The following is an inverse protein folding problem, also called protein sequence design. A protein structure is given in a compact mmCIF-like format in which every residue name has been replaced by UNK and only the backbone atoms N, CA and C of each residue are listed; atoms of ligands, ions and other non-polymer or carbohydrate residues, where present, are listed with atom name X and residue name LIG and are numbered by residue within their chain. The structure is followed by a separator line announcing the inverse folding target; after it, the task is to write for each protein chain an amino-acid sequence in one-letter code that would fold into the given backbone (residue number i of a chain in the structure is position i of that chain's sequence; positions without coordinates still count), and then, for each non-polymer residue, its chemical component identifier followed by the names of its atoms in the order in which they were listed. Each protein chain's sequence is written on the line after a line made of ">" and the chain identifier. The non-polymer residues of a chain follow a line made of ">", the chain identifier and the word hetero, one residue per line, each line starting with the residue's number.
data_IF_889704708119
#
_entry.id   IF_889704708119
#
_cell.length_a   1.000
_cell.length_b   1.000
_cell.length_c   1.000
_cell.angle_alpha   90.00
_cell.angle_beta   90.00
_cell.angle_gamma   90.00
#
_symmetry.space_group_name_H-M   'P 1'
#
loop_
_entity.id
_entity.type
_entity.pdbx_description
1 polymer ?
#
# COMPACT_ATOMS: atom_id res chain seq x y z
N UNK A 1 13.48 -34.95 -12.53
CA UNK A 1 14.29 -33.62 -13.65
C UNK A 1 15.55 -33.30 -12.18
N UNK A 2 16.47 -32.90 -13.07
CA UNK A 2 17.76 -32.58 -11.64
C UNK A 2 17.83 -31.51 -12.39
N UNK A 3 18.85 -30.68 -11.50
CA UNK A 3 19.61 -29.27 -11.12
C UNK A 3 21.09 -29.24 -11.27
N UNK A 4 21.59 -29.33 -12.23
CA UNK A 4 23.56 -29.50 -12.26
C UNK A 4 23.70 -28.13 -12.43
N UNK A 5 24.87 -27.37 -12.04
CA UNK A 5 25.77 -26.35 -11.83
C UNK A 5 26.11 -26.51 -13.49
N UNK A 6 26.18 -25.39 -14.29
CA UNK A 6 26.63 -25.21 -15.86
C UNK A 6 28.21 -25.37 -15.49
N UNK A 7 29.08 -26.54 -15.91
CA UNK A 7 30.49 -26.67 -16.21
C UNK A 7 31.14 -25.66 -17.00
N UNK A 8 31.65 -24.77 -16.60
CA UNK A 8 32.39 -23.95 -16.96
C UNK A 8 33.47 -23.15 -16.19
N UNK A 9 33.49 -23.22 -14.90
CA UNK A 9 34.24 -22.87 -13.91
C UNK A 9 35.12 -23.60 -13.50
N UNK A 10 36.00 -24.51 -14.96
CA UNK A 10 37.61 -24.90 -14.57
C UNK A 10 38.27 -23.56 -13.91
N UNK A 11 38.65 -23.98 -12.40
CA UNK A 11 39.52 -22.49 -11.55
C UNK A 11 40.77 -22.54 -12.22
N UNK A 12 41.15 -22.04 -13.31
CA UNK A 12 42.63 -21.28 -13.69
C UNK A 12 42.24 -20.57 -14.61
N UNK A 13 42.12 -18.94 -14.45
CA UNK A 13 42.16 -17.78 -15.17
C UNK A 13 42.67 -16.75 -13.71
N UNK A 14 43.63 -16.06 -13.81
CA UNK A 14 44.38 -15.30 -13.15
C UNK A 14 43.58 -14.50 -13.75
N UNK A 15 43.13 -13.26 -12.74
CA UNK A 15 42.10 -12.17 -12.95
C UNK A 15 40.52 -12.24 -12.71
N UNK A 16 39.61 -12.18 -11.65
CA UNK A 16 38.68 -12.14 -12.32
C UNK A 16 37.75 -10.93 -13.46
N UNK A 17 37.37 -11.17 -14.57
CA UNK A 17 36.74 -10.07 -14.57
C UNK A 17 35.20 -9.44 -14.42
N UNK A 18 34.74 -8.09 -14.33
CA UNK A 18 33.54 -7.99 -13.51
C UNK A 18 32.30 -8.60 -14.05
N UNK A 19 31.81 -9.44 -13.21
CA UNK A 19 30.20 -9.65 -13.85
C UNK A 19 29.69 -9.64 -15.13
N UNK A 20 30.02 -10.87 -15.76
CA UNK A 20 29.59 -11.99 -17.20
C UNK A 20 28.03 -11.79 -16.33
N UNK A 21 27.36 -11.64 -17.05
CA UNK A 21 25.87 -12.42 -17.03
C UNK A 21 25.59 -13.80 -17.36
N UNK A 22 26.02 -14.49 -16.02
CA UNK A 22 25.44 -16.09 -15.93
C UNK A 22 24.25 -16.02 -16.48
N UNK A 23 24.06 -16.53 -17.51
CA UNK A 23 22.72 -17.42 -17.84
C UNK A 23 22.20 -18.30 -16.68
N UNK A 24 21.41 -18.11 -15.98
CA UNK A 24 21.37 -19.06 -14.64
C UNK A 24 22.23 -19.94 -14.38
N UNK A 25 23.37 -20.37 -13.47
CA UNK A 25 24.18 -21.31 -13.40
C UNK A 25 24.30 -22.39 -13.50
N UNK A 26 22.79 -22.81 -13.60
CA UNK A 26 22.45 -24.39 -13.46
C UNK A 26 21.21 -24.43 -15.04
N UNK A 27 21.65 -25.97 -15.12
CA UNK A 27 21.59 -26.58 -16.17
C UNK A 27 20.16 -27.12 -15.59
N UNK A 28 19.20 -27.28 -16.06
CA UNK A 28 18.31 -28.02 -16.06
C UNK A 28 18.26 -29.35 -16.88
N UNK A 29 18.17 -30.46 -16.54
CA UNK A 29 18.40 -31.58 -17.51
C UNK A 29 16.87 -32.37 -16.95
N UNK A 30 16.27 -32.82 -18.02
CA UNK A 30 15.46 -33.67 -17.90
C UNK A 30 15.50 -35.26 -18.24
N UNK A 31 15.23 -35.74 -16.98
CA UNK A 31 15.86 -37.41 -17.49
C UNK A 31 14.41 -38.46 -17.25
N UNK A 32 13.65 -37.65 -17.90
CA UNK A 32 12.48 -38.80 -18.43
C UNK A 32 11.30 -38.57 -17.16
N UNK A 33 10.03 -39.47 -17.37
CA UNK A 33 9.25 -39.37 -16.89
C UNK A 33 10.09 -40.74 -15.81
N UNK A 34 11.29 -40.76 -15.31
CA UNK A 34 11.36 -42.00 -14.15
C UNK A 34 10.44 -41.54 -12.79
N UNK A 35 9.31 -42.42 -12.13
CA UNK A 35 9.06 -42.06 -10.68
C UNK A 35 9.79 -42.41 -9.65
N UNK A 36 10.94 -42.87 -9.68
CA UNK A 36 11.96 -43.07 -9.07
C UNK A 36 13.03 -42.31 -8.69
N UNK A 37 12.95 -41.50 -7.24
CA UNK A 37 14.05 -41.16 -6.96
C UNK A 37 15.23 -41.39 -6.97
N UNK A 38 15.30 -42.16 -6.71
CA UNK A 38 16.87 -42.73 -6.69
C UNK A 38 17.45 -43.10 -8.06
N UNK A 39 16.53 -43.17 -9.59
CA UNK A 39 17.51 -43.27 -10.82
C UNK A 39 17.78 -41.79 -11.10
N UNK A 40 17.57 -40.65 -10.62
CA UNK A 40 17.75 -39.70 -10.64
C UNK A 40 19.01 -39.01 -10.02
N UNK A 41 20.07 -38.62 -10.90
CA UNK A 41 21.26 -38.19 -9.59
C UNK A 41 20.83 -36.52 -9.06
N UNK A 42 22.09 -36.85 -7.78
CA UNK A 42 21.17 -35.16 -6.97
C UNK A 42 21.31 -34.00 -7.58
N UNK A 43 22.63 -33.95 -7.76
CA UNK A 43 22.80 -32.29 -8.55
C UNK A 43 23.13 -31.38 -7.32
N UNK A 44 22.33 -30.50 -7.79
CA UNK A 44 21.78 -29.66 -6.44
C UNK A 44 20.60 -29.68 -6.10
N UNK A 45 20.13 -30.31 -6.69
CA UNK A 45 18.55 -31.08 -6.00
C UNK A 45 17.96 -31.80 -7.26
N UNK A 46 17.40 -32.77 -6.85
CA UNK A 46 16.42 -33.68 -7.92
C UNK A 46 15.26 -33.77 -7.36
N UNK A 47 14.08 -34.24 -8.03
CA UNK A 47 12.48 -34.33 -7.84
C UNK A 47 11.88 -34.88 -8.87
N UNK A 48 10.73 -35.77 -8.65
CA UNK A 48 9.86 -36.36 -9.54
C UNK A 48 8.44 -35.83 -8.92
N UNK A 49 7.71 -36.07 -10.07
CA UNK A 49 5.80 -35.88 -9.81
C UNK A 49 5.22 -36.82 -10.42
N UNK A 50 4.24 -37.51 -9.73
CA UNK A 50 3.13 -38.86 -10.11
C UNK A 50 2.02 -38.32 -10.01
N UNK A 51 1.52 -38.06 -10.86
CA UNK A 51 -0.33 -37.65 -10.92
C UNK A 51 -1.18 -38.95 -10.50
N UNK A 52 -1.53 -38.52 -9.64
CA UNK A 52 -2.53 -39.83 -9.06
C UNK A 52 -3.86 -39.34 -8.50
N UNK A 53 -4.29 -37.82 -8.79
CA UNK A 53 -5.51 -37.08 -8.05
C UNK A 53 -6.88 -37.73 -8.59
N UNK A 54 -6.89 -38.34 -10.09
CA UNK A 54 -7.98 -39.44 -10.27
C UNK A 54 -8.25 -40.26 -9.68
N UNK A 55 -7.36 -41.21 -9.07
CA UNK A 55 -7.41 -42.58 -8.45
C UNK A 55 -7.40 -42.02 -6.92
N UNK A 56 -6.65 -41.89 -6.64
CA UNK A 56 -6.03 -41.34 -4.79
C UNK A 56 -6.91 -40.20 -4.28
N UNK A 57 -7.49 -38.84 -5.06
CA UNK A 57 -7.39 -37.34 -4.48
C UNK A 57 -6.19 -36.91 -4.37
N UNK A 58 -5.28 -37.63 -4.39
CA UNK A 58 -3.65 -36.81 -4.00
C UNK A 58 -2.64 -37.05 -5.25
N UNK A 59 -2.05 -36.16 -5.93
CA UNK A 59 -0.54 -36.37 -6.82
C UNK A 59 0.87 -35.85 -5.53
N UNK A 60 1.54 -36.72 -6.22
CA UNK A 60 2.48 -37.16 -5.68
C UNK A 60 3.79 -36.02 -5.97
N UNK A 61 4.27 -34.99 -5.21
CA UNK A 61 5.64 -34.40 -5.87
C UNK A 61 6.69 -34.49 -4.51
N UNK A 62 7.84 -35.37 -4.92
CA UNK A 62 8.86 -35.41 -3.88
C UNK A 62 10.48 -34.69 -4.79
N UNK A 63 11.17 -33.90 -3.58
CA UNK A 63 11.78 -32.84 -4.23
C UNK A 63 13.15 -33.44 -2.90
N UNK A 64 14.22 -33.57 -3.55
CA UNK A 64 15.51 -33.95 -2.63
C UNK A 64 16.45 -32.91 -2.92
N UNK A 65 17.05 -32.22 -2.35
CA UNK A 65 18.24 -31.20 -2.01
C UNK A 65 19.75 -32.16 -1.61
N UNK A 66 20.98 -31.32 -2.06
CA UNK A 66 21.71 -31.77 -1.81
C UNK A 66 22.85 -30.71 -0.56
N UNK A 67 22.67 -31.05 0.63
CA UNK A 67 23.88 -30.16 1.58
C UNK A 67 24.94 -30.12 1.86
N UNK A 68 25.55 -30.32 0.65
CA UNK A 68 26.99 -29.75 0.20
C UNK A 68 26.83 -28.30 -0.49
N UNK A 69 25.71 -27.73 -1.07
CA UNK A 69 25.25 -26.28 -1.65
C UNK A 69 24.56 -25.69 -0.50
N UNK A 70 25.11 -24.24 -0.56
CA UNK A 70 24.34 -23.44 0.16
C UNK A 70 23.14 -23.08 0.22
N UNK A 71 22.20 -23.15 1.46
CA UNK A 71 20.88 -23.08 1.55
C UNK A 71 19.85 -22.38 0.66
N UNK A 72 20.73 -20.78 0.02
CA UNK A 72 19.87 -20.57 -0.74
C UNK A 72 20.17 -20.83 -2.35
N UNK A 73 20.63 -21.74 -2.49
CA UNK A 73 21.10 -22.24 -3.65
C UNK A 73 19.96 -23.75 -3.72
N UNK A 74 20.12 -24.44 -2.65
CA UNK A 74 19.13 -25.69 -2.38
C UNK A 74 17.66 -25.38 -2.71
N UNK A 75 17.63 -24.16 -1.81
CA UNK A 75 16.10 -23.55 -2.13
C UNK A 75 15.60 -23.05 -3.27
N UNK A 76 16.34 -22.21 -3.77
CA UNK A 76 16.35 -21.66 -5.19
C UNK A 76 16.19 -23.09 -6.46
N UNK A 77 16.86 -24.05 -6.74
CA UNK A 77 17.01 -25.15 -7.07
C UNK A 77 15.59 -26.01 -6.80
N UNK A 78 14.98 -26.39 -5.50
CA UNK A 78 13.80 -26.87 -5.15
C UNK A 78 12.84 -26.20 -5.36
N UNK A 79 12.29 -24.57 -5.78
CA UNK A 79 11.84 -24.41 -6.40
C UNK A 79 11.46 -24.12 -8.01
N UNK A 80 12.51 -24.31 -8.40
CA UNK A 80 12.71 -24.34 -10.30
C UNK A 80 11.92 -25.86 -10.39
N UNK A 81 12.18 -26.87 -9.63
CA UNK A 81 11.96 -28.20 -9.84
C UNK A 81 10.27 -28.78 -9.56
N UNK A 82 9.63 -27.84 -8.75
CA UNK A 82 8.61 -27.71 -8.10
C UNK A 82 7.94 -27.41 -9.98
N UNK A 83 8.02 -26.12 -9.71
CA UNK A 83 7.44 -25.12 -10.86
C UNK A 83 7.49 -25.92 -12.29
N UNK A 84 8.62 -25.99 -12.38
CA UNK A 84 8.53 -27.25 -13.83
C UNK A 84 7.93 -28.13 -13.99
N UNK A 85 7.96 -29.41 -13.05
CA UNK A 85 7.13 -30.01 -12.80
C UNK A 85 5.40 -30.15 -12.54
N UNK A 86 5.19 -29.07 -11.98
CA UNK A 86 3.51 -28.59 -11.60
C UNK A 86 3.13 -27.49 -12.16
N UNK A 87 4.00 -27.33 -13.17
CA UNK A 87 3.34 -25.88 -13.83
C UNK A 87 1.76 -25.56 -14.43
N UNK A 88 1.07 -27.45 -14.64
CA UNK A 88 -0.25 -26.95 -15.08
C UNK A 88 -1.35 -26.93 -13.71
N UNK A 89 -1.24 -27.83 -12.53
CA UNK A 89 -1.30 -28.05 -11.38
C UNK A 89 -1.46 -26.40 -10.57
N UNK A 90 -0.64 -25.88 -10.56
CA UNK A 90 -0.29 -24.62 -10.15
C UNK A 90 -1.53 -23.59 -10.59
N UNK A 91 -1.02 -23.90 -12.60
CA UNK A 91 -2.25 -22.80 -13.31
C UNK A 91 -3.67 -23.10 -12.30
N UNK A 92 -3.95 -24.19 -12.76
CA UNK A 92 -5.45 -24.85 -12.45
C UNK A 92 -5.90 -24.58 -11.26
N UNK A 93 -4.99 -24.80 -10.06
CA UNK A 93 -5.35 -24.10 -8.69
C UNK A 93 -5.44 -22.43 -8.54
N UNK A 94 -4.62 -22.24 -9.03
CA UNK A 94 -5.01 -20.48 -9.03
C UNK A 94 -5.93 -19.92 -9.58
N UNK A 95 -6.34 -20.55 -10.90
CA UNK A 95 -7.61 -20.33 -11.34
C UNK A 95 -8.83 -20.74 -10.76
N UNK A 96 -9.02 -21.99 -9.66
CA UNK A 96 -9.90 -22.11 -8.93
C UNK A 96 -9.85 -21.65 -7.46
N UNK A 97 -8.96 -20.63 -7.31
CA UNK A 97 -8.87 -20.25 -6.03
C UNK A 97 -8.87 -18.80 -5.93
N UNK A 98 -7.55 -18.34 -6.07
CA UNK A 98 -6.97 -16.94 -6.14
C UNK A 98 -8.20 -16.48 -7.06
N UNK A 99 -8.75 -16.63 -8.51
CA UNK A 99 -9.18 -15.84 -9.57
C UNK A 99 -10.67 -15.81 -9.44
N UNK A 100 -11.44 -17.09 -8.58
CA UNK A 100 -12.30 -17.20 -8.40
C UNK A 100 -13.32 -15.65 -7.35
N UNK A 101 -12.24 -15.68 -6.15
CA UNK A 101 -12.59 -15.06 -5.45
C UNK A 101 -12.86 -13.52 -5.25
N UNK A 102 -12.03 -12.76 -6.22
CA UNK A 102 -12.27 -11.39 -5.64
C UNK A 102 -13.21 -10.87 -7.42
N UNK A 103 -13.22 -9.65 -6.46
CA UNK A 103 -13.96 -8.83 -7.44
C UNK A 103 -12.90 -8.69 -8.96
N UNK A 104 -13.39 -8.52 -10.07
CA UNK A 104 -12.94 -8.72 -11.34
C UNK A 104 -12.20 -7.21 -11.46
N UNK A 105 -12.31 -5.92 -11.11
CA UNK A 105 -11.89 -4.83 -11.00
C UNK A 105 -10.57 -4.88 -10.29
N UNK A 106 -10.66 -5.27 -9.15
CA UNK A 106 -9.84 -4.98 -7.95
C UNK A 106 -8.97 -6.28 -7.94
N UNK A 107 -9.36 -7.25 -8.76
CA UNK A 107 -7.73 -8.29 -9.10
C UNK A 107 -7.69 -7.78 -10.18
N UNK A 108 -8.01 -6.94 -10.86
CA UNK A 108 -6.92 -6.72 -12.33
C UNK A 108 -6.27 -5.53 -11.75
N UNK A 109 -6.50 -4.69 -10.74
CA UNK A 109 -5.52 -3.67 -10.01
C UNK A 109 -4.60 -4.32 -8.93
N UNK A 110 -5.33 -5.31 -8.13
CA UNK A 110 -4.08 -6.07 -7.45
C UNK A 110 -3.04 -6.95 -8.20
N UNK A 111 -3.39 -7.43 -9.43
CA UNK A 111 -2.73 -8.18 -10.34
C UNK A 111 -1.75 -7.09 -11.31
N UNK A 112 -1.80 -5.88 -11.23
CA UNK A 112 -1.15 -5.05 -11.88
C UNK A 112 0.16 -4.53 -10.82
N UNK A 113 -0.60 -4.41 -9.81
CA UNK A 113 0.53 -3.80 -8.40
C UNK A 113 1.89 -5.04 -8.46
N UNK A 114 1.07 -5.96 -8.38
CA UNK A 114 2.45 -7.43 -8.20
C UNK A 114 3.25 -7.94 -9.86
N UNK A 115 2.59 -7.51 -10.49
CA UNK A 115 3.74 -7.23 -11.68
C UNK A 115 4.24 -5.72 -12.23
N UNK A 116 4.01 -4.68 -11.73
CA UNK A 116 4.65 -3.63 -11.31
C UNK A 116 6.20 -4.01 -10.56
N UNK A 117 5.91 -4.74 -9.25
CA UNK A 117 7.47 -4.92 -8.78
C UNK A 117 7.67 -5.88 -9.42
N UNK A 118 7.07 -7.09 -10.18
CA UNK A 118 7.94 -8.08 -11.42
C UNK A 118 8.87 -7.20 -12.17
N UNK A 119 8.56 -6.40 -12.70
CA UNK A 119 8.76 -5.38 -13.70
C UNK A 119 9.68 -4.70 -13.57
N UNK A 120 10.18 -3.97 -11.83
CA UNK A 120 10.91 -3.41 -11.05
C UNK A 120 11.89 -4.12 -11.22
N UNK A 121 11.72 -6.04 -10.40
CA UNK A 121 13.10 -6.36 -10.42
C UNK A 121 13.44 -6.52 -11.73
N UNK A 122 12.92 -7.28 -13.01
CA UNK A 122 13.59 -7.83 -14.08
C UNK A 122 14.75 -6.06 -14.16
N UNK A 123 13.76 -5.01 -14.21
CA UNK A 123 14.67 -3.59 -14.21
C UNK A 123 16.04 -3.72 -13.39
N UNK A 124 15.98 -3.85 -12.01
CA UNK A 124 17.01 -3.63 -11.46
C UNK A 124 17.99 -4.98 -12.19
N UNK A 125 18.02 -5.95 -12.41
CA UNK A 125 19.03 -7.02 -12.73
C UNK A 125 19.70 -6.17 -13.92
N UNK A 126 19.09 -5.74 -15.00
CA UNK A 126 19.53 -5.15 -16.17
C UNK A 126 20.18 -3.91 -16.01
N UNK A 127 20.07 -3.15 -14.84
CA UNK A 127 20.49 -2.12 -14.32
C UNK A 127 21.86 -2.35 -13.36
N UNK A 128 21.66 -3.38 -12.91
CA UNK A 128 22.98 -4.30 -12.45
C UNK A 128 24.27 -4.60 -13.43
N UNK A 129 23.26 -5.37 -14.31
CA UNK A 129 24.33 -6.13 -15.41
C UNK A 129 24.74 -4.41 -16.51
N UNK A 130 24.33 -3.75 -16.47
CA UNK A 130 24.78 -2.76 -17.29
C UNK A 130 25.47 -2.33 -16.54
N UNK A 131 25.89 -1.82 -14.85
CA UNK A 131 26.82 -0.99 -14.18
C UNK A 131 27.68 -2.13 -13.88
N UNK A 132 28.35 -3.61 -14.05
CA UNK A 132 29.03 -4.06 -13.69
C UNK A 132 29.76 -4.14 -12.09
N UNK A 133 28.49 -3.70 -11.76
CA UNK A 133 28.59 -3.58 -10.62
C UNK A 133 27.93 -5.59 -9.81
N UNK A 134 28.18 -6.05 -8.70
CA UNK A 134 27.91 -7.23 -8.31
C UNK A 134 26.66 -7.47 -7.26
N UNK A 135 25.54 -6.57 -7.41
CA UNK A 135 24.53 -6.39 -5.95
C UNK A 135 23.39 -7.54 -6.63
N UNK A 136 23.29 -7.99 -5.45
CA UNK A 136 22.27 -9.26 -5.46
C UNK A 136 21.04 -8.97 -4.77
N UNK A 137 20.02 -8.12 -5.84
CA UNK A 137 18.71 -8.22 -5.14
C UNK A 137 17.46 -9.32 -5.49
N UNK A 138 16.91 -9.70 -4.67
CA UNK A 138 15.86 -10.76 -4.62
C UNK A 138 14.49 -10.48 -5.09
N UNK A 139 13.49 -10.83 -5.85
CA UNK A 139 12.21 -10.79 -5.78
C UNK A 139 11.86 -10.39 -4.57
N UNK A 140 11.75 -11.40 -3.53
CA UNK A 140 11.88 -11.32 -2.02
C UNK A 140 12.22 -10.04 -1.39
N UNK A 141 13.01 -9.27 -1.71
CA UNK A 141 13.23 -8.14 -0.93
C UNK A 141 12.95 -7.10 -1.46
N UNK A 142 12.11 -6.73 -2.68
CA UNK A 142 10.95 -5.91 -3.11
C UNK A 142 9.96 -6.43 -2.50
N UNK A 143 9.46 -7.75 -2.74
CA UNK A 143 8.14 -7.92 -1.67
C UNK A 143 7.55 -7.76 -0.58
N UNK A 144 8.92 -7.22 0.50
CA UNK A 144 9.52 -7.04 1.60
C UNK A 144 9.18 -5.32 2.23
N UNK A 145 10.01 -5.07 0.74
CA UNK A 145 10.47 -3.21 0.37
C UNK A 145 8.49 -2.87 0.57
N UNK A 146 7.64 -3.31 -0.09
CA UNK A 146 6.24 -3.05 -0.39
C UNK A 146 5.13 -3.37 0.43
N UNK A 147 5.94 -4.07 1.34
CA UNK A 147 4.78 -5.08 2.34
C UNK A 147 5.62 -4.47 3.99
N UNK A 148 6.10 -3.42 4.00
CA UNK A 148 7.30 -3.46 4.94
C UNK A 148 6.28 -2.94 6.34
N UNK A 149 5.20 -1.88 6.18
CA UNK A 149 4.12 -1.46 6.86
C UNK A 149 3.18 -2.63 7.79
N UNK A 150 3.51 -3.68 6.77
CA UNK A 150 2.04 -5.07 6.96
C UNK A 150 3.08 -5.86 7.65
N UNK A 151 4.28 -6.03 7.30
CA UNK A 151 5.19 -7.20 8.27
C UNK A 151 5.26 -6.64 9.23
N UNK A 152 5.43 -5.60 9.99
CA UNK A 152 5.66 -5.50 11.23
C UNK A 152 4.40 -5.51 12.37
N UNK A 153 3.27 -5.52 11.78
CA UNK A 153 2.41 -5.85 12.57
C UNK A 153 1.79 -7.34 12.49
N UNK A 154 2.25 -8.18 11.29
CA UNK A 154 2.20 -9.89 10.87
C UNK A 154 3.20 -10.29 12.23
N UNK A 155 4.34 -9.79 12.36
CA UNK A 155 5.25 -10.18 13.35
C UNK A 155 4.49 -10.08 14.47
N UNK A 156 3.69 -9.51 14.99
CA UNK A 156 2.98 -9.11 16.57
C UNK A 156 2.03 -9.88 16.53
N UNK A 157 1.17 -10.19 15.35
CA UNK A 157 0.24 -11.41 15.22
C UNK A 157 1.04 -12.89 15.67
N UNK A 158 2.02 -12.69 14.81
CA UNK A 158 2.56 -14.23 14.65
C UNK A 158 3.28 -14.65 16.40
N UNK A 159 3.38 -13.58 17.31
CA UNK A 159 4.08 -13.64 18.22
C UNK A 159 5.74 -13.77 17.71
N UNK A 160 6.04 -13.33 17.05
CA UNK A 160 7.73 -12.98 16.52
C UNK A 160 8.24 -11.90 17.17
N UNK A 161 8.89 -12.40 18.19
CA UNK A 161 10.01 -11.53 18.84
C UNK A 161 11.24 -11.04 17.90
N UNK A 162 11.13 -9.65 16.99
CA UNK A 162 12.08 -8.88 17.03
C UNK A 162 12.36 -8.20 17.72
N UNK A 163 13.22 -7.75 18.57
CA UNK A 163 13.60 -6.86 19.80
C UNK A 163 12.50 -5.09 19.04
N UNK A 164 11.81 -5.17 20.12
CA UNK A 164 10.71 -4.00 19.97
C UNK A 164 11.45 -2.66 19.86
N UNK A 165 12.42 -2.34 19.14
CA UNK A 165 12.96 -1.07 19.24
C UNK A 165 12.12 -0.03 19.30
N UNK A 166 12.48 1.29 20.00
CA UNK A 166 11.46 2.63 19.91
C UNK A 166 10.98 2.86 19.16
N UNK A 167 11.79 2.81 17.93
CA UNK A 167 12.31 2.99 16.49
C UNK A 167 10.65 2.35 15.62
N UNK A 168 10.61 1.51 16.12
CA UNK A 168 8.82 0.89 15.87
C UNK A 168 8.01 1.50 15.68
N UNK A 169 7.88 2.56 17.05
CA UNK A 169 6.70 3.34 16.93
C UNK A 169 6.60 4.73 16.37
N UNK A 170 7.81 5.24 15.45
CA UNK A 170 7.93 6.10 15.06
C UNK A 170 6.90 6.90 14.02
N UNK A 171 6.70 5.93 12.94
CA UNK A 171 5.43 6.00 11.95
C UNK A 171 4.38 6.40 12.54
N UNK A 172 3.72 6.20 13.90
CA UNK A 172 2.50 6.88 14.42
C UNK A 172 2.71 8.18 15.25
N UNK A 173 3.77 8.59 14.79
CA UNK A 173 4.59 10.14 15.15
C UNK A 173 4.19 11.16 13.76
N UNK A 174 3.66 10.11 12.87
CA UNK A 174 3.75 11.29 11.39
C UNK A 174 2.13 11.73 11.39
N UNK A 175 1.85 12.85 11.14
CA UNK A 175 0.71 14.15 11.03
C UNK A 175 0.34 14.16 9.56
N UNK A 176 -0.68 14.30 9.13
CA UNK A 176 -1.30 15.26 8.32
C UNK A 176 -2.27 16.58 8.80
N UNK A 177 -2.08 17.62 8.11
CA UNK A 177 -2.96 19.04 8.28
C UNK A 177 -3.82 19.14 6.80
N UNK A 178 -4.89 19.22 7.42
CA UNK A 178 -6.15 20.29 6.38
C UNK A 178 -6.60 21.46 6.84
N UNK A 179 -6.28 22.52 5.88
CA UNK A 179 -6.88 23.77 6.25
C UNK A 179 -7.65 24.25 4.97
N UNK A 180 -8.61 25.06 5.10
CA UNK A 180 -9.69 26.07 3.89
C UNK A 180 -9.25 27.11 4.65
N UNK A 181 -9.01 27.72 3.67
CA UNK A 181 -9.01 29.50 3.69
C UNK A 181 -9.32 30.26 2.71
N UNK A 182 -10.62 30.80 2.73
CA UNK A 182 -11.04 31.94 2.39
C UNK A 182 -9.93 32.68 1.38
N UNK A 183 -10.21 32.80 -0.20
CA UNK A 183 -8.93 33.49 -1.11
C UNK A 183 -9.80 34.50 -1.42
N UNK A 184 -9.94 36.34 -1.43
CA UNK A 184 -10.55 36.86 -2.54
C UNK A 184 -9.43 36.73 -3.90
N UNK A 185 -10.42 36.71 -4.71
CA UNK A 185 -9.96 37.00 -6.11
C UNK A 185 -9.65 38.32 -6.71
N UNK A 186 -9.10 38.39 -7.57
CA UNK A 186 -8.94 39.99 -8.31
C UNK A 186 -9.79 40.73 -8.53
N UNK A 187 -11.34 39.94 -8.83
CA UNK A 187 -12.59 40.31 -9.29
C UNK A 187 -13.63 40.41 -7.69
N UNK A 188 -12.99 40.75 -6.31
CA UNK A 188 -13.55 40.57 -5.08
C UNK A 188 -14.13 39.61 -4.97
N UNK A 189 -14.64 38.32 -5.21
CA UNK A 189 -15.29 37.30 -5.09
C UNK A 189 -14.29 36.61 -4.18
N UNK A 190 -14.90 36.12 -2.77
CA UNK A 190 -14.21 35.30 -1.92
C UNK A 190 -14.35 33.92 -2.31
N UNK A 191 -13.72 32.80 -2.86
CA UNK A 191 -13.10 31.40 -2.62
C UNK A 191 -12.83 30.55 -1.84
N UNK A 192 -13.31 29.43 -1.11
CA UNK A 192 -12.30 28.48 -0.57
C UNK A 192 -11.45 27.58 -0.80
N UNK A 193 -10.24 27.89 -0.72
CA UNK A 193 -8.86 27.01 -1.34
C UNK A 193 -9.04 26.31 -0.28
N UNK A 194 -8.86 24.67 0.09
CA UNK A 194 -8.18 23.89 0.95
C UNK A 194 -6.19 23.56 0.47
N UNK A 195 -5.83 23.60 1.60
CA UNK A 195 -4.51 22.89 1.51
C UNK A 195 -4.19 21.90 2.43
N UNK A 196 -3.24 20.69 2.11
CA UNK A 196 -3.50 19.27 2.32
C UNK A 196 -1.80 19.46 2.65
N UNK A 197 -1.47 19.04 3.81
CA UNK A 197 -0.17 18.90 3.73
C UNK A 197 -0.02 17.58 5.24
N UNK A 198 1.26 16.66 5.01
CA UNK A 198 1.91 15.62 5.00
C UNK A 198 3.07 15.80 5.83
N UNK A 199 3.89 15.63 6.88
CA UNK A 199 5.16 15.09 7.26
C UNK A 199 4.98 13.53 7.94
N UNK A 200 5.88 12.98 7.37
CA UNK A 200 6.18 11.56 7.93
C UNK A 200 7.42 11.49 8.59
N UNK A 201 7.34 10.63 9.62
CA UNK A 201 8.01 10.09 10.42
C UNK A 201 8.57 8.91 9.99
N UNK A 202 10.00 8.94 10.50
CA UNK A 202 10.55 7.17 10.27
C UNK A 202 12.06 7.41 10.73
N UNK A 203 12.88 6.32 10.39
CA UNK A 203 14.34 6.50 10.59
C UNK A 203 15.06 7.22 9.40
N UNK A 204 16.16 7.72 10.13
CA UNK A 204 17.05 8.69 9.20
C UNK A 204 17.95 7.36 8.12
N UNK A 205 18.02 6.20 8.38
CA UNK A 205 18.47 5.50 7.44
C UNK A 205 17.32 5.32 6.33
N UNK A 206 16.51 5.47 5.74
CA UNK A 206 15.40 5.46 5.03
C UNK A 206 15.45 6.44 4.27
N UNK A 207 16.07 7.73 4.54
CA UNK A 207 16.04 9.24 3.54
C UNK A 207 16.62 9.18 2.12
N UNK A 208 16.31 7.50 1.59
CA UNK A 208 16.77 7.47 0.45
C UNK A 208 15.07 7.53 -0.70
N UNK A 209 15.01 9.33 -0.68
CA UNK A 209 13.37 9.68 -1.38
C UNK A 209 13.31 9.79 -3.14
N UNK A 210 12.35 9.20 -3.42
CA UNK A 210 11.98 9.52 -4.58
C UNK A 210 10.51 10.45 -4.30
N UNK A 211 10.27 11.37 -5.48
CA UNK A 211 8.65 11.80 -6.12
C UNK A 211 8.67 11.60 -7.09
N UNK A 212 7.44 10.32 -6.82
CA UNK A 212 7.34 9.29 -8.06
C UNK A 212 6.11 10.09 -9.08
N UNK A 213 5.87 10.21 -9.70
CA UNK A 213 4.68 10.80 -11.00
C UNK A 213 3.96 9.16 -11.97
N UNK A 214 3.35 8.76 -11.62
CA UNK A 214 2.42 7.82 -12.65
C UNK A 214 1.72 7.96 -13.04
N UNK A 215 1.69 8.02 -15.04
CA UNK A 215 0.66 8.36 -15.66
C UNK A 215 0.20 6.80 -16.35
N UNK A 216 -0.75 5.89 -15.72
CA UNK A 216 -1.01 5.21 -16.15
C UNK A 216 -2.19 5.27 -17.05
N UNK A 217 -2.24 4.16 -18.48
CA UNK A 217 -3.40 4.36 -19.29
C UNK A 217 -4.29 2.63 -18.96
N UNK A 218 -4.45 2.24 -17.81
CA UNK A 218 -4.62 0.95 -17.35
C UNK A 218 -6.29 1.04 -17.57
N UNK A 219 -6.46 -0.12 -17.52
CA UNK A 219 -8.29 -0.51 -17.70
C UNK A 219 -8.77 -1.41 -17.10
N UNK A 220 -10.05 -0.69 -16.75
CA UNK A 220 -10.72 -1.10 -15.16
C UNK A 220 -10.66 -2.89 -15.00
N UNK A 221 -10.94 -3.43 -15.94
CA UNK A 221 -11.20 -4.81 -15.85
C UNK A 221 -9.55 -5.24 -17.20
N UNK A 222 -9.44 -6.58 -16.83
CA UNK A 222 -8.75 -7.17 -18.41
C UNK A 222 -9.31 -7.37 -19.49
N UNK A 223 -10.34 -7.04 -19.74
CA UNK A 223 -10.68 -6.32 -20.81
C UNK A 223 -10.48 -5.76 -21.89
N UNK A 224 -9.91 -6.11 -22.92
CA UNK A 224 -9.39 -4.60 -23.55
C UNK A 224 -10.29 -3.81 -24.05
N UNK A 225 -11.89 -4.17 -24.14
CA UNK A 225 -12.64 -3.37 -24.43
C UNK A 225 -13.18 -2.17 -23.17
N UNK A 226 -12.89 -2.72 -22.16
CA UNK A 226 -13.43 -1.86 -20.77
C UNK A 226 -12.69 -0.46 -20.59
N UNK A 227 -13.31 0.25 -20.08
CA UNK A 227 -13.39 1.77 -20.26
C UNK A 227 -11.92 1.86 -19.07
N UNK A 228 -10.91 2.89 -19.32
CA UNK A 228 -9.59 3.41 -18.68
C UNK A 228 -10.23 3.29 -17.17
N UNK A 229 -9.34 3.32 -16.61
CA UNK A 229 -9.44 3.04 -14.58
C UNK A 229 -9.54 4.62 -14.78
N UNK A 230 -10.43 5.32 -13.60
CA UNK A 230 -10.14 6.60 -13.18
C UNK A 230 -9.39 7.22 -12.91
N UNK A 231 -8.65 6.92 -12.29
CA UNK A 231 -6.86 7.78 -11.71
C UNK A 231 -5.74 7.35 -12.76
N UNK A 232 -6.00 7.99 -13.72
CA UNK A 232 -4.59 8.32 -14.59
C UNK A 232 -3.43 8.92 -14.56
N UNK A 233 -3.73 9.74 -13.21
CA UNK A 233 -2.39 10.56 -12.71
C UNK A 233 -2.15 9.90 -11.31
N UNK A 234 -1.25 9.45 -11.10
CA UNK A 234 -0.92 9.57 -9.42
C UNK A 234 0.88 9.64 -9.44
N UNK A 235 0.33 10.91 -8.64
CA UNK A 235 1.79 11.84 -7.78
C UNK A 235 1.69 11.00 -6.37
N UNK A 236 2.76 11.20 -6.03
CA UNK A 236 3.26 10.70 -4.34
C UNK A 236 4.85 10.37 -4.05
N UNK A 237 4.76 11.10 -2.08
CA UNK A 237 6.28 10.70 -1.91
C UNK A 237 6.35 9.19 -1.62
N UNK A 238 7.73 8.88 -1.97
CA UNK A 238 8.16 7.59 -2.01
C UNK A 238 9.41 7.34 -2.38
N UNK A 239 9.82 5.62 -2.44
CA UNK A 239 11.23 5.43 -2.25
C UNK A 239 11.67 4.70 -3.41
N UNK A 240 12.64 4.48 -3.90
CA UNK A 240 13.96 3.17 -4.60
C UNK A 240 12.81 2.04 -4.36
N UNK A 241 12.44 1.48 -5.73
CA UNK A 241 11.68 0.24 -5.33
C UNK A 241 10.37 0.17 -4.95
N UNK A 242 9.86 1.07 -4.57
CA UNK A 242 8.53 0.82 -3.67
C UNK A 242 7.46 1.40 -4.68
N UNK A 243 6.31 0.73 -4.87
CA UNK A 243 5.34 1.11 -6.19
C UNK A 243 4.07 1.72 -5.02
N UNK A 244 4.25 1.84 -4.34
CA UNK A 244 3.21 2.57 -3.33
C UNK A 244 4.14 3.98 -2.42
N UNK A 245 3.19 4.62 -1.44
CA UNK A 245 4.08 5.63 -0.92
C UNK A 245 3.95 4.54 0.22
N UNK A 246 5.21 4.66 1.19
CA UNK A 246 5.22 3.99 2.52
C UNK A 246 4.80 5.48 3.68
N UNK A 247 5.18 6.85 3.06
CA UNK A 247 4.85 7.89 4.30
C UNK A 247 3.07 8.32 4.20
N UNK A 248 2.50 7.63 3.28
CA UNK A 248 0.99 7.78 2.98
C UNK A 248 0.52 9.45 2.29
N UNK A 249 0.94 9.82 1.43
CA UNK A 249 0.78 10.84 0.78
C UNK A 249 0.77 10.54 -0.98
N UNK A 250 -0.35 10.66 -1.97
CA UNK A 250 -0.81 10.77 -2.61
C UNK A 250 -1.86 11.73 -3.21
N UNK A 251 -1.30 12.47 -4.43
CA UNK A 251 -1.89 13.38 -5.14
C UNK A 251 -2.41 12.81 -6.80
N UNK A 252 -3.90 12.37 -6.34
CA UNK A 252 -4.54 11.53 -7.78
C UNK A 252 -5.56 12.53 -8.68
N UNK A 253 -5.18 12.26 -9.89
CA UNK A 253 -5.72 13.01 -11.31
C UNK A 253 -6.83 11.84 -11.76
N UNK A 254 -7.91 11.88 -11.75
CA UNK A 254 -8.81 11.72 -12.73
C UNK A 254 -9.80 12.21 -13.45
N UNK A 255 -10.59 11.68 -14.75
CA UNK A 255 -11.01 12.67 -15.17
C UNK A 255 -12.35 13.46 -14.80
N UNK A 256 -12.72 13.09 -13.73
CA UNK A 256 -13.83 13.51 -12.68
C UNK A 256 -13.53 14.63 -11.58
N UNK A 257 -12.13 13.73 -11.00
CA UNK A 257 -11.58 14.23 -9.38
C UNK A 257 -10.17 14.81 -9.68
N UNK A 258 -9.87 15.49 -8.60
CA UNK A 258 -8.72 15.80 -7.92
C UNK A 258 -8.77 15.67 -6.81
N UNK A 259 -7.91 14.57 -6.19
CA UNK A 259 -8.18 13.96 -4.45
C UNK A 259 -6.59 13.98 -3.78
N UNK A 260 -6.77 14.62 -2.90
CA UNK A 260 -5.55 13.97 -2.17
C UNK A 260 -5.58 12.83 -1.07
N UNK A 261 -5.12 11.85 -1.06
CA UNK A 261 -5.03 10.80 -0.35
C UNK A 261 -3.91 10.90 0.90
N UNK A 262 -4.20 11.16 2.32
CA UNK A 262 -2.69 10.84 2.96
C UNK A 262 -3.01 10.56 4.34
N UNK A 263 -2.54 9.97 4.98
CA UNK A 263 -2.71 9.33 6.04
C UNK A 263 -1.91 9.15 7.53
N UNK A 264 -1.71 8.18 8.86
CA UNK A 264 -0.68 8.68 9.20
C UNK A 264 -1.41 6.83 10.02
N UNK A 265 -0.02 6.23 10.78
CA UNK A 265 -0.23 4.94 11.12
C UNK A 265 -0.63 5.64 12.57
N UNK A 266 -2.43 4.51 12.65
CA UNK A 266 -3.04 4.04 13.83
C UNK A 266 -2.18 3.08 14.51
N UNK A 267 -2.00 2.95 15.87
CA UNK A 267 -1.47 2.27 16.59
C UNK A 267 -3.12 1.36 16.91
N UNK A 268 -2.90 -0.12 16.85
CA UNK A 268 -3.58 -1.52 17.49
C UNK A 268 -2.76 -1.61 18.50
N UNK A 269 -3.42 -0.93 20.05
CA UNK A 269 -3.03 -1.57 21.06
C UNK A 269 -4.03 -2.64 21.84
N UNK A 270 -5.71 -3.45 20.71
CA UNK A 270 -6.06 -4.08 21.39
C UNK A 270 -5.94 -5.52 20.79
N UNK A 271 -4.75 -6.33 21.16
CA UNK A 271 -4.86 -7.33 20.75
C UNK A 271 -6.14 -8.84 20.42
N UNK A 272 -7.19 -8.32 21.55
CA UNK A 272 -8.43 -8.76 21.02
C UNK A 272 -9.15 -8.88 19.31
N UNK A 273 -8.94 -7.63 19.08
CA UNK A 273 -9.17 -7.40 17.38
C UNK A 273 -8.28 -8.40 16.71
N UNK A 274 -7.23 -8.61 16.80
CA UNK A 274 -6.53 -9.16 15.86
C UNK A 274 -6.96 -11.04 16.20
N UNK A 275 -8.00 -11.43 17.16
CA UNK A 275 -7.81 -12.49 17.42
C UNK A 275 -8.90 -13.54 16.01
N UNK A 276 -9.96 -12.95 15.43
CA UNK A 276 -10.62 -13.35 14.33
C UNK A 276 -10.02 -12.32 12.65
N UNK A 277 -9.40 -12.01 12.80
CA UNK A 277 -8.56 -11.50 11.50
C UNK A 277 -7.74 -13.02 10.82
N UNK A 278 -8.57 -13.47 10.20
CA UNK A 278 -8.00 -14.23 9.09
C UNK A 278 -7.13 -13.76 8.34
N UNK A 279 -5.50 -13.43 8.46
CA UNK A 279 -4.25 -13.01 7.43
C UNK A 279 -4.27 -13.83 6.60
N UNK A 280 -4.86 -15.02 5.81
CA UNK A 280 -4.66 -15.66 4.72
C UNK A 280 -5.67 -15.33 3.79
N UNK A 281 -6.79 -14.70 3.93
CA UNK A 281 -7.80 -14.91 2.86
C UNK A 281 -7.68 -12.90 2.51
N UNK A 282 -6.87 -12.18 3.37
CA UNK A 282 -6.98 -10.78 3.57
C UNK A 282 -6.13 -10.18 2.20
N UNK A 283 -6.16 -8.51 1.80
CA UNK A 283 -4.98 -8.08 1.19
C UNK A 283 -4.40 -7.07 2.16
N UNK A 284 -2.98 -6.88 1.88
CA UNK A 284 -1.83 -6.20 2.40
C UNK A 284 -2.67 -4.89 1.91
N UNK A 285 -1.83 -3.60 2.91
CA UNK A 285 -2.35 -2.58 2.40
C UNK A 285 -1.57 -1.89 1.11
N UNK A 286 -0.83 -2.28 0.86
CA UNK A 286 -0.42 -1.52 -0.55
C UNK A 286 -1.07 -1.73 -1.91
N UNK A 287 -1.62 -3.18 -1.98
CA UNK A 287 -2.12 -4.02 -2.99
C UNK A 287 -4.12 -2.89 -3.35
N UNK A 288 -4.18 -2.67 -2.06
CA UNK A 288 -5.79 -2.37 -1.52
C UNK A 288 -5.54 -1.16 -1.98
N UNK A 289 -4.48 -0.13 -1.54
CA UNK A 289 -4.57 1.45 -2.05
C UNK A 289 -4.38 1.83 -3.37
N UNK A 290 -3.91 0.29 -3.78
CA UNK A 290 -3.54 0.67 -5.08
C UNK A 290 -4.55 0.64 -5.98
N UNK A 291 -5.68 -0.21 -5.91
CA UNK A 291 -6.98 -0.64 -6.49
C UNK A 291 -7.54 0.88 -5.99
N UNK A 292 -8.03 1.46 -4.39
CA UNK A 292 -8.61 2.37 -4.66
C UNK A 292 -7.85 3.86 -5.39
N UNK A 293 -6.57 3.99 -5.33
CA UNK A 293 -6.09 4.92 -5.84
C UNK A 293 -6.16 4.67 -7.50
N UNK A 294 -6.26 3.35 -8.16
CA UNK A 294 -6.71 3.76 -9.49
C UNK A 294 -7.79 3.77 -10.17
N UNK A 295 -9.36 2.97 -8.88
CA UNK A 295 -10.50 3.16 -9.55
C UNK A 295 -11.59 3.45 -8.67
N UNK A 296 -11.12 4.25 -7.90
CA UNK A 296 -12.15 5.36 -6.99
C UNK A 296 -12.91 6.48 -7.93
N UNK A 297 -13.19 6.92 -7.92
CA UNK A 297 -14.23 8.34 -9.15
C UNK A 297 -14.52 9.29 -7.87
N UNK A 298 -14.91 8.93 -7.08
CA UNK A 298 -14.71 10.07 -5.39
C UNK A 298 -13.70 9.49 -4.36
N UNK A 299 -13.97 10.75 -2.88
CA UNK A 299 -13.44 10.27 -1.78
C UNK A 299 -14.24 9.02 -0.99
N UNK A 300 -15.42 8.75 -1.01
CA UNK A 300 -16.23 7.94 -0.52
C UNK A 300 -15.99 6.23 -1.01
N UNK A 301 -16.22 6.49 -2.63
CA UNK A 301 -15.58 5.22 -2.84
C UNK A 301 -13.88 4.77 -2.67
N UNK A 302 -13.57 5.54 -2.54
CA UNK A 302 -11.93 5.39 -2.10
C UNK A 302 -12.27 4.80 -0.92
N UNK A 303 -12.68 4.66 0.09
CA UNK A 303 -12.61 4.27 1.58
C UNK A 303 -13.62 2.74 1.52
N UNK A 304 -14.37 3.00 0.65
CA UNK A 304 -15.27 1.46 0.17
C UNK A 304 -14.21 0.46 0.22
N UNK A 305 -13.17 1.15 -1.30
CA UNK A 305 -12.38 0.10 -1.89
C UNK A 305 -11.69 -0.13 -0.97
N UNK A 306 -11.02 0.47 0.18
CA UNK A 306 -9.82 -0.03 0.93
C UNK A 306 -10.56 -0.59 1.97
N UNK A 307 -11.25 -0.45 2.15
CA UNK A 307 -12.11 -1.63 3.29
C UNK A 307 -12.63 -3.10 2.85
N UNK A 308 -12.38 -3.65 1.61
CA UNK A 308 -12.62 -4.65 0.64
C UNK A 308 -11.50 -5.30 1.06
N UNK A 309 -11.51 -6.59 1.91
CA UNK A 309 -10.37 -7.65 2.35
C UNK A 309 -9.07 -7.20 3.47
N UNK A 310 -9.59 -6.25 4.20
CA UNK A 310 -8.77 -5.96 4.93
C UNK A 310 -7.74 -6.82 5.97
N UNK A 311 -6.82 -6.50 5.28
CA UNK A 311 -5.54 -7.85 6.26
C UNK A 311 -5.91 -7.49 7.95
N UNK A 312 -5.93 -6.05 8.30
CA UNK A 312 -5.69 -5.98 9.67
C UNK A 312 -4.68 -5.32 9.93
N UNK A 313 -3.98 -5.41 8.91
CA UNK A 313 -1.96 -4.98 8.80
C UNK A 313 -2.24 -3.33 8.26
N UNK A 314 -0.80 -2.98 8.82
CA UNK A 314 -0.94 -1.50 8.31
C UNK A 314 -1.68 -0.73 9.05
N UNK A 315 -2.53 -0.52 10.07
CA UNK A 315 -3.35 0.40 10.25
C UNK A 315 -2.95 2.12 10.52
N UNK A 316 -4.12 2.70 9.74
CA UNK A 316 -3.68 3.55 9.28
C UNK A 316 -5.49 4.63 9.77
N UNK A 317 -4.87 5.94 9.92
CA UNK A 317 -6.12 7.13 9.89
C UNK A 317 -6.23 7.70 8.81
N UNK A 318 -6.88 7.63 7.39
CA UNK A 318 -6.91 8.29 6.26
C UNK A 318 -7.58 9.57 6.06
N UNK A 319 -6.81 10.16 5.27
CA UNK A 319 -7.81 11.67 5.19
C UNK A 319 -7.92 11.54 3.61
N UNK A 320 -8.68 11.77 3.31
CA UNK A 320 -9.64 11.88 1.55
C UNK A 320 -9.91 12.81 1.18
N UNK A 321 -9.78 13.81 0.55
CA UNK A 321 -10.17 15.44 0.16
C UNK A 321 -10.08 15.43 -1.23
N UNK A 322 -11.25 15.80 -2.21
CA UNK A 322 -11.50 16.36 -3.29
C UNK A 322 -11.60 17.42 -3.41
N UNK A 323 -10.22 18.25 -4.17
CA UNK A 323 -10.30 19.39 -4.35
C UNK A 323 -11.68 19.85 -5.16
N UNK A 324 -12.28 18.91 -5.85
CA UNK A 324 -12.97 19.78 -7.52
C UNK A 324 -14.63 20.15 -6.45
N UNK A 325 -14.47 19.97 -5.30
CA UNK A 325 -15.79 20.23 -4.52
C UNK A 325 -16.16 21.61 -4.11
N UNK A 326 -14.95 22.45 -3.91
CA UNK A 326 -15.05 23.70 -3.45
C UNK A 326 -14.23 24.31 -4.70
N UNK A 327 -14.18 24.42 -5.90
CA UNK A 327 -14.61 24.98 -7.01
C UNK A 327 -15.69 24.66 -7.89
N UNK A 328 -16.89 24.08 -7.59
CA UNK A 328 -17.92 24.02 -8.21
C UNK A 328 -18.87 24.78 -7.62
N UNK A 329 -19.69 25.75 -8.81
CA UNK A 329 -20.56 26.31 -8.36
C UNK A 329 -21.68 25.90 -7.45
N UNK A 330 -22.16 26.10 -6.28
CA UNK A 330 -23.77 25.46 -5.63
C UNK A 330 -24.15 25.58 -6.59
N UNK A 331 -24.85 23.81 -7.00
CA UNK A 331 -25.75 23.19 -7.76
C UNK A 331 -27.00 23.57 -6.81
N UNK A 332 -27.79 24.01 -7.30
CA UNK A 332 -29.51 24.44 -6.79
C UNK A 332 -29.84 22.97 -6.00
N UNK A 333 -29.30 21.73 -5.76
CA UNK A 333 -29.79 20.59 -5.28
C UNK A 333 -30.25 20.78 -3.59
N UNK A 334 -31.64 22.01 -3.81
CA UNK A 334 -32.11 21.85 -2.65
C UNK A 334 -33.06 20.25 -2.60
N UNK A 335 -32.42 19.19 -2.05
CA UNK A 335 -32.51 18.04 -1.82
C UNK A 335 -32.66 18.19 0.23
N UNK A 336 -33.66 17.47 0.57
CA UNK A 336 -33.83 17.70 1.96
C UNK A 336 -32.51 16.82 3.11
N UNK A 337 -32.14 17.57 4.00
CA UNK A 337 -31.03 17.25 4.59
C UNK A 337 -31.41 15.70 5.34
N UNK A 338 -30.78 14.89 4.53
CA UNK A 338 -31.18 13.16 5.29
C UNK A 338 -30.42 13.30 6.37
N UNK A 339 -30.59 12.66 7.66
CA UNK A 339 -30.57 12.85 9.08
C UNK A 339 -29.13 11.93 8.94
N UNK A 340 -28.33 12.17 9.77
CA UNK A 340 -27.00 10.83 9.97
C UNK A 340 -28.04 9.77 9.84
N UNK A 341 -27.24 8.94 8.95
CA UNK A 341 -26.91 7.69 8.09
C UNK A 341 -26.05 7.01 8.79
N UNK A 342 -26.03 6.16 9.55
CA UNK A 342 -24.56 5.22 9.66
C UNK A 342 -25.49 4.09 9.07
N UNK A 343 -24.95 3.32 8.02
CA UNK A 343 -24.55 2.38 7.16
C UNK A 343 -23.86 1.48 7.64
N UNK A 344 -23.86 0.54 7.84
CA UNK A 344 -22.87 -0.97 8.02
C UNK A 344 -22.90 -1.34 6.90
N UNK A 345 -22.24 -1.54 6.18
CA UNK A 345 -22.04 -2.21 4.53
C UNK A 345 -21.10 -3.53 4.68
N UNK A 346 -21.68 -4.40 4.14
CA UNK A 346 -21.65 -5.61 4.48
C UNK A 346 -20.69 -5.40 3.12
N UNK A 347 -19.46 -5.83 3.62
CA UNK A 347 -18.06 -5.81 2.36
C UNK A 347 -17.84 -6.96 1.93
N UNK A 348 -18.46 -6.99 0.47
CA UNK A 348 -18.59 -8.64 0.07
C UNK A 348 -17.55 -8.85 -0.65
N UNK A 349 -16.82 -9.99 0.61
CA UNK A 349 -15.76 -10.73 0.33
C UNK A 349 -15.23 -11.69 1.47
N UNK A 350 -15.77 -12.81 0.85
CA UNK A 350 -16.04 -14.49 1.63
C UNK A 350 -16.27 -14.86 3.39
N UNK A 351 -16.18 -13.54 3.81
CA UNK A 351 -15.84 -13.46 5.48
C UNK A 351 -16.59 -12.68 5.98
N UNK A 352 -17.54 -12.62 6.97
CA UNK A 352 -18.28 -11.88 7.94
C UNK A 352 -17.32 -11.22 8.75
N UNK A 353 -16.35 -11.33 9.14
CA UNK A 353 -15.07 -10.98 10.06
C UNK A 353 -14.58 -9.53 9.81
N UNK A 354 -15.13 -8.91 8.12
CA UNK A 354 -14.59 -7.61 8.31
C UNK A 354 -15.84 -6.59 7.94
N UNK A 355 -15.89 -5.62 9.00
CA UNK A 355 -17.29 -4.87 8.83
C UNK A 355 -16.35 -3.46 8.49
N UNK A 356 -17.66 -2.77 7.62
CA UNK A 356 -17.39 -1.45 7.21
C UNK A 356 -18.67 -0.48 7.62
N UNK A 357 -17.98 0.68 8.18
CA UNK A 357 -19.43 1.55 8.76
C UNK A 357 -19.47 2.45 8.33
N UNK A 358 -19.86 2.88 7.95
CA UNK A 358 -20.10 4.54 6.90
C UNK A 358 -21.15 5.54 7.43
N UNK A 359 -20.58 6.36 7.87
CA UNK A 359 -21.03 7.88 8.21
C UNK A 359 -21.34 8.51 7.82
N UNK A 360 -22.79 8.76 7.21
CA UNK A 360 -22.97 10.14 6.39
C UNK A 360 -23.17 11.54 7.19
N UNK A 361 -22.03 12.62 7.00
CA UNK A 361 -22.20 13.55 7.63
C UNK A 361 -23.33 14.63 7.16
N UNK A 362 -23.81 15.36 7.73
CA UNK A 362 -24.90 16.56 7.47
C UNK A 362 -24.23 17.61 6.72
N UNK A 363 -23.65 17.65 5.86
CA UNK A 363 -22.78 18.41 5.06
C UNK A 363 -24.02 18.83 4.56
N UNK A 364 -24.42 20.26 4.24
CA UNK A 364 -24.53 21.08 2.68
C UNK A 364 -24.29 19.98 1.71
N UNK A 365 -25.40 19.85 0.39
CA UNK A 365 -25.32 19.24 -0.77
C UNK A 365 -23.95 20.10 -1.15
N UNK A 366 -23.91 21.25 -1.37
CA UNK A 366 -22.94 21.97 -1.70
C UNK A 366 -21.14 21.35 -1.14
N UNK A 367 -20.99 20.97 -0.09
CA UNK A 367 -19.44 20.59 0.69
C UNK A 367 -19.59 19.22 0.36
N UNK A 368 -20.75 18.02 0.45
CA UNK A 368 -20.73 16.84 0.62
C UNK A 368 -19.41 16.19 -0.32
N UNK A 369 -18.93 15.01 0.15
CA UNK A 369 -17.49 14.80 -0.40
C UNK A 369 -16.74 15.43 -0.77
N UNK A 370 -16.27 16.72 0.77
CA UNK A 370 -15.03 17.27 0.00
C UNK A 370 -14.15 17.08 0.94
N UNK A 371 -14.62 16.40 2.01
CA UNK A 371 -13.02 15.54 2.45
C UNK A 371 -13.97 14.20 3.68
N UNK A 372 -12.96 13.45 3.54
CA UNK A 372 -13.30 12.08 4.34
C UNK A 372 -12.23 11.56 5.60
N UNK A 373 -12.88 11.04 6.53
CA UNK A 373 -11.94 10.38 7.28
C UNK A 373 -11.64 9.04 7.60
N UNK A 374 -10.82 8.25 7.32
CA UNK A 374 -11.29 6.54 7.20
C UNK A 374 -10.50 6.24 8.02
N UNK A 375 -10.36 5.46 8.86
CA UNK A 375 -10.01 4.74 9.57
C UNK A 375 -10.02 3.31 10.25
N UNK A 376 -8.46 2.57 9.28
CA UNK A 376 -8.75 1.00 9.65
C UNK A 376 -8.33 0.40 10.46
N UNK A 377 -8.33 -0.90 11.67
CA UNK A 377 -7.76 -1.37 12.64
C UNK A 377 -8.19 -2.87 12.05
N UNK A 378 -7.86 -3.92 13.06
CA UNK A 378 -7.79 -5.25 12.43
C UNK A 378 -9.48 -5.61 12.30
N UNK A 379 -10.01 -6.37 11.17
CA UNK A 379 -11.41 -6.68 10.71
C UNK A 379 -12.56 -5.64 11.14
N UNK A 380 -12.06 -4.34 11.34
CA UNK A 380 -13.17 -3.20 11.26
C UNK A 380 -12.29 -1.83 10.33
N UNK A 381 -12.93 -1.13 9.29
CA UNK A 381 -13.01 0.00 8.92
C UNK A 381 -14.27 0.87 9.12
N UNK A 382 -13.74 2.32 9.38
CA UNK A 382 -14.99 2.85 9.74
C UNK A 382 -14.78 4.33 8.35
N UNK A 383 -15.58 5.23 8.18
CA UNK A 383 -15.65 5.94 7.52
C UNK A 383 -16.19 6.64 7.49
N UNK A 384 -16.36 7.92 7.45
CA UNK A 384 -17.17 9.53 7.52
C UNK A 384 -17.27 10.42 6.84
N UNK A 385 -17.74 11.41 5.84
CA UNK A 385 -17.71 12.68 5.70
C UNK A 385 -18.05 13.28 6.62
N UNK A 386 -16.80 14.01 6.77
CA UNK A 386 -16.27 15.05 7.76
C UNK A 386 -16.14 16.25 6.75
N UNK A 387 -16.76 16.56 6.01
CA UNK A 387 -17.11 17.86 5.55
C UNK A 387 -17.96 19.00 6.12
N UNK A 388 -18.65 19.22 7.34
CA UNK A 388 -19.11 20.08 7.81
C UNK A 388 -18.40 20.47 8.70
N UNK A 389 -18.22 19.42 9.73
CA UNK A 389 -17.04 19.95 10.51
C UNK A 389 -16.35 20.62 10.44
N UNK A 390 -15.64 19.95 9.17
CA UNK A 390 -14.22 20.83 8.23
C UNK A 390 -14.26 22.21 7.83
N UNK A 391 -15.74 22.35 7.26
CA UNK A 391 -15.90 24.00 6.98
C UNK A 391 -16.47 24.90 8.23
N UNK A 392 -16.96 24.35 9.14
CA UNK A 392 -17.21 25.15 10.47
C UNK A 392 -15.84 25.28 11.55
N UNK A 393 -15.28 24.37 11.35
CA UNK A 393 -13.13 24.56 12.06
C UNK A 393 -12.36 25.39 11.23
N UNK A 394 -12.72 25.28 9.76
CA UNK A 394 -11.45 25.62 8.99
C UNK A 394 -10.56 24.88 8.70
N UNK A 395 -10.43 23.70 9.74
CA UNK A 395 -8.90 23.14 9.50
C UNK A 395 -9.30 21.66 10.21
N UNK A 396 -8.39 20.48 9.53
CA UNK A 396 -8.49 19.05 10.52
C UNK A 396 -7.07 18.79 10.37
N UNK A 397 -6.59 18.18 11.82
CA UNK A 397 -5.67 17.24 11.96
C UNK A 397 -5.64 15.90 12.00
N UNK A 398 -4.96 15.29 11.65
CA UNK A 398 -4.56 13.43 11.39
C UNK A 398 -3.18 13.56 12.15
N UNK A 399 -3.49 12.58 13.42
CA UNK A 399 -1.94 11.88 14.13
C UNK A 399 -2.15 10.52 14.69
N UNK A 400 -2.84 10.18 14.17
CA UNK A 400 -2.74 8.48 14.52
C UNK A 400 -3.17 8.37 16.06
N UNK A 401 -4.40 9.01 16.19
CA UNK A 401 -5.24 8.50 17.31
C UNK A 401 -6.69 8.58 16.95
N UNK A 402 -7.58 7.51 16.93
CA UNK A 402 -8.69 7.59 16.61
C UNK A 402 -9.47 8.26 16.93
N UNK A 403 -10.74 8.81 15.70
CA UNK A 403 -11.29 9.75 15.99
C UNK A 403 -12.77 8.23 16.04
N UNK A 404 -13.17 8.20 15.04
CA UNK A 404 -14.49 7.13 14.88
C UNK A 404 -14.51 6.26 15.67
N UNK A 405 -13.19 4.89 16.07
CA UNK A 405 -13.32 4.63 16.63
C UNK A 405 -12.99 4.66 18.57
N UNK A 406 -13.25 5.66 18.54
CA UNK A 406 -13.40 6.20 20.26
C UNK A 406 -14.87 6.51 20.52
N UNK A 407 -15.49 7.31 19.42
CA UNK A 407 -16.88 7.85 19.75
C UNK A 407 -17.78 7.05 20.06
N UNK A 408 -18.33 5.67 20.12
CA UNK A 408 -19.22 5.02 20.81
C UNK A 408 -18.78 4.61 21.65
N UNK A 409 -17.73 4.33 22.24
CA UNK A 409 -17.03 4.19 23.98
C UNK A 409 -16.53 5.87 24.76
N UNK A 410 -17.07 6.86 23.83
CA UNK A 410 -16.87 8.20 24.95
C UNK A 410 -18.22 8.91 24.54
N UNK A 411 -19.49 8.71 25.03
CA UNK A 411 -21.00 9.51 25.32
C UNK A 411 -20.51 10.40 26.25
N UNK A 412 -19.43 10.47 26.81
CA UNK A 412 -19.38 11.96 28.23
C UNK A 412 -17.77 11.75 28.27
N UNK A 413 -17.51 12.90 28.03
CA UNK A 413 -16.59 14.08 28.70
C UNK A 413 -15.01 14.23 28.00
N UNK A 414 -14.53 15.19 26.83
CA UNK A 414 -13.57 15.87 27.21
C UNK A 414 -12.46 15.15 27.90
N UNK A 415 -11.16 14.56 26.86
CA UNK A 415 -9.97 14.33 26.86
C UNK A 415 -9.24 13.94 25.68
N UNK A 416 -10.06 14.60 24.30
CA UNK A 416 -9.40 14.67 23.35
C UNK A 416 -8.05 15.86 23.09
N UNK A 417 -8.38 17.20 24.16
CA UNK A 417 -7.77 18.15 24.47
C UNK A 417 -5.97 18.17 25.25
N UNK A 418 -5.55 17.41 25.32
CA UNK A 418 -4.47 17.46 26.59
C UNK A 418 -3.46 16.44 25.96
N UNK A 419 -3.74 16.45 24.68
CA UNK A 419 -1.97 15.96 23.99
C UNK A 419 -1.15 16.93 22.99
N UNK A 420 0.50 16.84 23.49
CA UNK A 420 0.93 18.17 23.31
C UNK A 420 1.33 18.31 21.83
N UNK A 421 1.04 17.50 20.01
CA UNK A 421 0.76 17.80 19.15
C UNK A 421 -0.69 18.61 19.32
N UNK A 422 -2.05 18.18 19.40
CA UNK A 422 -3.32 18.82 19.65
C UNK A 422 -3.05 20.20 20.00
N UNK A 423 -2.59 20.44 21.18
CA UNK A 423 -2.36 21.49 21.46
C UNK A 423 -1.72 22.49 20.91
N UNK A 424 -0.19 22.45 20.53
CA UNK A 424 0.51 22.91 19.37
C UNK A 424 -0.57 23.02 17.85
N UNK A 425 -0.89 22.44 17.06
CA UNK A 425 -1.95 22.68 16.44
C UNK A 425 -2.80 24.31 16.79
N UNK A 426 -3.42 24.02 18.04
CA UNK A 426 -5.01 25.27 18.26
C UNK A 426 -4.18 26.61 18.62
N UNK A 427 -2.90 26.00 18.84
CA UNK A 427 -2.19 27.83 18.99
C UNK A 427 -1.75 28.44 17.85
N UNK A 428 -1.20 27.63 16.98
CA UNK A 428 -0.69 28.05 15.97
C UNK A 428 -1.56 27.98 14.50
N UNK A 429 -2.54 27.37 14.54
CA UNK A 429 -3.50 27.15 13.30
C UNK A 429 -4.00 28.51 12.62
N UNK A 430 -4.12 29.16 14.12
CA UNK A 430 -4.22 30.91 13.63
C UNK A 430 -3.25 31.67 12.46
N UNK A 431 -2.35 31.46 12.32
CA UNK A 431 -1.42 32.00 11.77
C UNK A 431 -1.08 31.41 10.07
N UNK A 432 -1.94 30.66 10.24
CA UNK A 432 -1.67 29.98 8.64
C UNK A 432 -2.39 31.25 7.76
N UNK A 433 -1.81 31.73 7.16
CA UNK A 433 -2.95 32.78 5.82
C UNK A 433 -2.49 32.87 4.90
N UNK A 434 -0.97 32.74 4.06
CA UNK A 434 -0.58 31.88 2.69
C UNK A 434 0.27 30.91 2.66
N UNK A 435 0.62 30.21 1.48
CA UNK A 435 2.13 30.11 1.12
C UNK A 435 2.68 31.51 1.12
N UNK A 436 3.71 31.87 1.52
CA UNK A 436 4.63 33.14 1.63
C UNK A 436 5.71 33.18 0.71
N UNK A 437 5.67 33.87 0.09
CA UNK A 437 6.87 34.50 -0.42
C UNK A 437 7.55 35.00 -0.30
N UNK A 438 8.81 35.07 -0.28
CA UNK A 438 10.28 35.96 0.53
C UNK A 438 10.27 36.94 0.39
N UNK A 439 11.01 38.06 1.16
CA UNK A 439 11.45 39.17 0.89
C UNK A 439 12.80 39.53 1.62
N UNK A 440 13.77 39.17 0.77
CA UNK A 440 14.76 39.67 1.58
C UNK A 440 15.47 39.78 2.76
N UNK A 441 16.53 38.66 2.71
CA UNK A 441 18.08 39.12 3.08
C UNK A 441 18.32 39.79 3.97
N UNK A 442 18.13 39.29 5.63
CA UNK A 442 18.82 39.35 6.51
C UNK A 442 18.74 38.04 8.05
N UNK A 443 19.78 37.79 7.73
CA UNK A 443 20.29 36.48 8.77
C UNK A 443 19.26 36.78 10.40
N UNK A 444 18.67 35.81 10.51
CA UNK A 444 18.67 35.33 12.58
C UNK A 444 18.71 34.24 12.59
N UNK A 445 19.64 34.03 13.12
CA UNK A 445 19.17 32.72 13.85
C UNK A 445 18.40 32.85 15.31
N UNK A 446 17.43 32.23 14.94
CA UNK A 446 16.61 31.72 16.30
C UNK A 446 15.17 30.79 16.11
N UNK A 447 15.58 29.75 16.45
CA UNK A 447 14.42 28.66 16.61
C UNK A 447 14.06 28.74 14.64
N UNK A 448 14.37 27.64 14.38
CA UNK A 448 13.27 26.61 12.71
C UNK A 448 12.05 26.31 13.23
N UNK A 449 11.07 27.12 13.49
CA UNK A 449 9.84 26.17 12.85
C UNK A 449 9.90 25.27 11.69
N UNK A 450 8.54 24.34 11.74
CA UNK A 450 8.70 23.56 10.10
C UNK A 450 8.67 24.52 9.55
N UNK A 451 9.99 25.19 8.70
CA UNK A 451 9.51 25.88 7.35
C UNK A 451 8.89 24.63 6.24
N UNK A 452 7.62 25.16 5.80
CA UNK A 452 7.35 24.66 4.30
C UNK A 452 7.64 24.90 2.87
N UNK A 453 8.82 24.04 2.67
CA UNK A 453 8.98 24.32 1.49
C UNK A 453 7.41 24.56 0.50
N UNK A 454 7.23 25.90 -0.45
CA UNK A 454 6.78 25.43 -1.79
C UNK A 454 7.50 24.83 -2.92
N UNK A 455 6.40 23.46 -3.06
CA UNK A 455 6.81 23.05 -4.15
C UNK A 455 6.02 24.22 -5.06
N UNK A 456 6.07 24.62 -5.89
CA UNK A 456 5.44 25.19 -7.18
C UNK A 456 5.56 24.32 -8.08
N UNK A 457 4.29 23.72 -8.55
CA UNK A 457 4.14 22.77 -9.95
C UNK A 457 3.11 23.17 -10.35
#
# INVERSE_FOLDING_TARGET
>A
MVIIPSTGAKTTVTTPLPCSTRKTGYHIEYWGQSNDLDDIPRGVARAYYRVDAVNTGWSLLEIETNASYQNKIQAYAAGILEGALTWRPIHDHIENTIKAVCDEREKNAVNLYYSQISGIFTGVKYGVERSLNCYETTITDLYWLNAFSDVREIQRKLNISLAETPLAQLAGLSTAFLRVVNRTTEGGEIRQKPFVAHNAVGRYSSMTRILKRYKFNYHVTEDRDSPLASGNSIEFSGYPGSVTSQDEFYVLRGHNHQMAVTGTTLNNYNPKLWKDVNITEQLPVGPRVTAANQLANNVSEWGHMLARYNSGTACNQWLVVDFTRLSQTPSHETGPVRGEAVTEVSVSGVNEDVRHTVMHGRAPAAARGLAWLVEQVPGLTHSADISDALLEQSYWVVNGIPFQLIVPLFSRRTTHLRMPKTHVFRVECRGVHSGFVAPDGKNMYKNPGPSLVEINL
#
